data_IF_158641949970
#
_entry.id   IF_158641949970
#
_cell.length_a   1.000
_cell.length_b   1.000
_cell.length_c   1.000
_cell.angle_alpha   90.00
_cell.angle_beta   90.00
_cell.angle_gamma   90.00
#
_symmetry.space_group_name_H-M   'P 1'
#
loop_
_entity.id
_entity.type
_entity.pdbx_description
1 polymer ?
#
# COMPACT_ATOMS: atom_id res chain seq x y z
N UNK A 1 12.68 -1.44 39.86
CA UNK A 1 12.23 -1.49 38.25
C UNK A 1 11.57 -0.34 37.51
N UNK A 2 12.46 0.21 36.99
CA UNK A 2 11.70 1.21 36.45
C UNK A 2 10.85 1.14 35.01
N UNK A 3 9.67 2.02 35.50
CA UNK A 3 8.93 1.87 34.43
C UNK A 3 9.36 2.82 33.89
N UNK A 4 9.64 2.48 31.92
CA UNK A 4 10.35 3.10 30.72
C UNK A 4 9.07 3.88 31.21
N UNK A 5 10.08 5.59 30.36
CA UNK A 5 9.08 6.61 30.13
C UNK A 5 8.55 6.12 28.58
N UNK A 6 7.38 5.71 28.79
CA UNK A 6 6.80 5.09 27.40
C UNK A 6 6.16 6.73 26.29
N UNK A 7 7.09 7.73 26.58
CA UNK A 7 6.30 9.19 26.09
C UNK A 7 7.04 8.71 24.57
N UNK A 8 6.37 9.64 23.91
CA UNK A 8 6.69 9.38 22.36
C UNK A 8 8.00 9.59 21.86
N UNK A 9 8.28 8.76 21.07
CA UNK A 9 10.11 9.24 20.63
C UNK A 9 10.60 10.62 19.78
N UNK A 10 10.82 11.48 20.28
CA UNK A 10 10.75 13.03 19.50
C UNK A 10 11.68 12.91 18.50
N UNK A 11 12.12 11.84 17.94
CA UNK A 11 13.05 11.77 16.74
C UNK A 11 11.27 11.33 15.97
N UNK A 12 10.79 11.07 16.15
CA UNK A 12 9.63 9.99 14.98
C UNK A 12 8.41 11.25 14.76
N UNK A 13 8.09 11.53 13.74
CA UNK A 13 7.45 12.47 13.50
C UNK A 13 6.26 11.65 12.35
N UNK A 14 4.73 11.76 12.71
CA UNK A 14 3.49 11.00 12.15
C UNK A 14 3.51 12.44 11.14
N UNK A 15 3.27 11.89 9.71
CA UNK A 15 2.57 13.41 8.78
C UNK A 15 1.40 12.49 7.66
N UNK A 16 1.04 13.32 6.47
CA UNK A 16 0.51 12.85 5.61
C UNK A 16 1.62 13.19 4.59
N UNK A 17 1.98 12.21 3.85
CA UNK A 17 2.75 11.65 2.91
C UNK A 17 2.29 12.98 1.59
N UNK A 18 3.08 13.20 1.27
CA UNK A 18 2.75 14.34 -0.08
C UNK A 18 3.88 13.59 -1.72
N UNK A 19 3.36 14.03 -2.85
CA UNK A 19 4.19 13.36 -3.90
C UNK A 19 5.78 13.36 -3.93
N UNK A 20 6.20 14.52 -3.30
CA UNK A 20 7.97 14.60 -3.14
C UNK A 20 8.47 13.26 -2.02
N UNK A 21 7.59 12.67 -1.10
CA UNK A 21 7.95 11.12 -0.66
C UNK A 21 8.04 9.97 -1.24
N UNK A 22 7.54 10.13 -2.83
CA UNK A 22 7.20 8.51 -3.27
C UNK A 22 7.78 8.36 -3.36
N UNK A 23 9.31 8.30 -3.73
CA UNK A 23 10.26 7.77 -4.05
C UNK A 23 11.16 7.19 -2.94
N UNK A 24 10.89 7.57 -1.63
CA UNK A 24 11.24 6.95 -0.31
C UNK A 24 10.04 6.26 0.38
N UNK A 25 9.13 6.71 0.49
CA UNK A 25 7.92 5.74 0.50
C UNK A 25 8.60 4.37 -0.22
N UNK A 26 8.60 4.44 -1.87
CA UNK A 26 8.88 3.20 -2.50
C UNK A 26 9.88 2.41 -2.25
N UNK A 27 10.94 3.04 -1.67
CA UNK A 27 11.77 2.27 -1.02
C UNK A 27 11.54 1.05 -0.07
N UNK A 28 10.72 2.04 1.22
CA UNK A 28 10.08 1.41 2.44
C UNK A 28 8.98 0.23 2.03
N UNK A 29 8.33 0.44 1.03
CA UNK A 29 7.02 -0.77 0.09
C UNK A 29 7.85 -1.83 -0.03
N UNK A 30 8.91 -1.60 -0.95
CA UNK A 30 9.77 -2.86 -1.48
C UNK A 30 10.12 -3.47 -0.31
N UNK A 31 11.39 -2.48 0.79
CA UNK A 31 11.67 -3.48 1.94
C UNK A 31 10.51 -4.35 2.85
N UNK A 32 9.59 -3.41 2.86
CA UNK A 32 8.66 -3.95 3.99
C UNK A 32 7.71 -5.48 2.85
N UNK A 33 7.59 -5.20 2.22
CA UNK A 33 6.51 -6.34 1.20
C UNK A 33 7.70 -7.66 0.41
N UNK A 34 9.04 -7.53 0.84
CA UNK A 34 9.90 -8.43 0.47
C UNK A 34 9.62 -10.13 0.74
N UNK A 35 9.35 -10.17 2.26
CA UNK A 35 8.32 -11.24 3.15
C UNK A 35 7.30 -11.15 3.51
N UNK A 36 6.47 -10.38 2.26
CA UNK A 36 4.64 -10.88 2.78
C UNK A 36 4.32 -12.20 1.71
N UNK A 37 4.14 -12.86 2.63
CA UNK A 37 3.00 -14.30 1.68
C UNK A 37 2.15 -13.62 0.71
N UNK A 38 1.38 -12.91 0.80
CA UNK A 38 0.60 -11.75 0.23
C UNK A 38 1.13 -11.01 -1.02
N UNK A 39 2.21 -10.85 -0.98
CA UNK A 39 2.88 -10.08 -1.97
C UNK A 39 3.57 -11.26 -3.19
N UNK A 40 4.10 -12.56 -2.28
CA UNK A 40 4.05 -13.33 -3.29
C UNK A 40 3.68 -14.20 -4.29
N UNK A 41 2.39 -14.08 -3.36
CA UNK A 41 0.97 -15.09 -4.01
C UNK A 41 0.14 -14.11 -5.23
N UNK A 42 0.77 -12.57 -5.21
CA UNK A 42 0.42 -11.83 -6.16
C UNK A 42 1.31 -11.79 -7.35
N UNK A 43 2.78 -11.65 -7.06
CA UNK A 43 4.01 -11.08 -7.60
C UNK A 43 5.05 -12.23 -7.66
N UNK A 44 4.55 -13.17 -8.05
CA UNK A 44 5.82 -14.34 -8.07
C UNK A 44 6.85 -14.52 -8.58
N UNK A 45 6.48 -13.61 -9.95
CA UNK A 45 8.02 -13.20 -10.96
C UNK A 45 8.67 -12.08 -10.39
N UNK A 46 8.29 -11.33 -9.06
CA UNK A 46 9.39 -9.95 -8.89
C UNK A 46 10.61 -10.31 -8.89
N UNK A 47 11.51 -10.70 -8.47
CA UNK A 47 12.69 -11.08 -8.18
C UNK A 47 13.35 -11.74 -9.92
N UNK A 48 12.46 -11.72 -10.98
CA UNK A 48 12.66 -11.91 -12.43
C UNK A 48 12.84 -10.46 -12.93
N UNK A 49 11.58 -10.04 -12.47
CA UNK A 49 11.16 -9.09 -13.44
C UNK A 49 10.92 -6.99 -12.24
N UNK A 50 11.91 -7.23 -11.58
CA UNK A 50 12.05 -6.20 -10.53
C UNK A 50 11.77 -4.69 -10.68
N UNK A 51 12.49 -4.32 -12.31
CA UNK A 51 11.60 -3.00 -12.79
C UNK A 51 10.45 -2.95 -12.92
N UNK A 52 9.88 -4.10 -13.63
CA UNK A 52 8.00 -4.06 -13.29
C UNK A 52 7.67 -3.75 -12.30
N UNK A 53 8.33 -4.73 -11.15
CA UNK A 53 7.71 -4.79 -10.06
C UNK A 53 7.27 -3.16 -9.25
N UNK A 54 8.86 -2.65 -9.37
CA UNK A 54 9.37 -1.08 -8.83
C UNK A 54 8.41 -0.12 -9.43
N UNK A 55 7.99 -0.53 -11.29
CA UNK A 55 6.97 0.46 -12.02
C UNK A 55 5.88 0.86 -11.50
N UNK A 56 5.20 -0.61 -11.65
CA UNK A 56 4.04 -0.67 -10.68
C UNK A 56 3.48 -0.43 -9.90
N UNK A 57 4.48 -0.30 -8.81
CA UNK A 57 4.15 -0.10 -7.08
C UNK A 57 3.91 1.12 -7.34
N UNK A 58 5.19 2.21 -7.72
CA UNK A 58 5.33 2.98 -8.01
C UNK A 58 4.24 4.02 -8.33
N UNK A 59 3.37 4.00 -9.22
CA UNK A 59 2.28 3.83 -10.06
C UNK A 59 0.89 3.52 -8.76
N UNK A 60 1.03 2.46 -8.32
CA UNK A 60 -0.37 2.79 -7.11
C UNK A 60 -0.23 3.49 -6.13
N UNK A 61 1.41 4.12 -5.80
CA UNK A 61 1.79 4.68 -4.80
C UNK A 61 1.38 6.27 -4.95
N UNK A 62 1.30 6.49 -6.26
CA UNK A 62 1.44 7.62 -7.08
C UNK A 62 0.18 7.98 -6.89
N UNK A 63 -1.04 7.06 -7.13
CA UNK A 63 -2.24 7.23 -7.49
C UNK A 63 -3.06 7.59 -6.26
N UNK A 64 -2.45 6.71 -4.90
CA UNK A 64 -2.96 6.95 -3.96
C UNK A 64 -2.51 8.47 -3.24
N UNK A 65 -1.22 8.97 -3.54
CA UNK A 65 -0.81 10.49 -3.11
C UNK A 65 -2.17 11.22 -4.16
N UNK A 66 -2.27 10.99 -5.38
CA UNK A 66 -2.77 11.97 -6.05
C UNK A 66 -4.61 12.51 -6.22
N UNK A 67 -5.14 11.14 -5.18
CA UNK A 67 -6.39 11.36 -4.46
C UNK A 67 -6.64 11.27 -2.70
N UNK A 68 -6.26 12.64 -2.43
CA UNK A 68 -6.09 12.91 -0.81
C UNK A 68 -7.48 12.88 -0.05
N UNK A 69 -8.41 13.46 -0.93
CA UNK A 69 -9.86 12.68 -0.49
C UNK A 69 -10.00 11.55 -0.46
N UNK A 70 -9.81 10.51 -1.16
CA UNK A 70 -9.86 9.57 -0.75
C UNK A 70 -9.16 8.40 -0.06
N UNK A 71 -8.09 8.81 -0.27
CA UNK A 71 -6.68 8.11 0.64
C UNK A 71 -6.15 9.18 1.76
N UNK A 72 -5.41 8.46 2.91
CA UNK A 72 -4.75 8.78 3.56
C UNK A 72 -3.42 8.57 3.46
N UNK A 73 -2.25 8.23 2.86
CA UNK A 73 -1.22 7.84 3.00
C UNK A 73 -0.44 8.56 4.29
N UNK A 74 -0.36 8.05 5.48
CA UNK A 74 0.71 8.28 6.54
C UNK A 74 1.68 7.59 6.80
N UNK A 75 2.54 8.91 6.70
CA UNK A 75 3.96 8.10 6.64
C UNK A 75 4.74 8.63 8.27
N UNK A 76 5.25 7.95 8.95
CA UNK A 76 6.51 8.18 10.66
C UNK A 76 7.82 8.48 9.30
N UNK A 77 8.08 9.30 10.24
CA UNK A 77 9.84 9.98 9.97
C UNK A 77 10.48 9.84 10.72
N UNK A 78 11.80 9.51 10.88
CA UNK A 78 12.86 10.01 11.56
C UNK A 78 13.72 10.88 11.56
N UNK A 79 14.38 11.23 12.34
CA UNK A 79 15.27 13.00 12.29
C UNK A 79 17.21 12.18 12.08
N UNK A 80 16.71 11.22 12.57
CA UNK A 80 17.66 10.41 12.84
C UNK A 80 18.47 9.67 11.46
N UNK A 81 17.22 9.53 10.39
CA UNK A 81 17.30 8.95 9.30
C UNK A 81 17.15 10.15 8.15
N UNK A 82 17.97 11.27 8.10
CA UNK A 82 17.60 11.91 7.17
C UNK A 82 16.23 12.54 7.46
N UNK A 83 14.86 12.51 8.07
CA UNK A 83 13.70 12.87 7.58
C UNK A 83 13.01 12.59 6.94
N UNK A 84 13.74 11.14 6.87
CA UNK A 84 13.03 9.51 5.74
C UNK A 84 12.02 9.11 6.44
N UNK A 85 11.27 8.39 5.36
CA UNK A 85 10.02 7.90 5.95
C UNK A 85 11.01 6.10 6.56
N UNK A 86 10.27 5.47 7.99
CA UNK A 86 10.43 4.44 8.32
C UNK A 86 9.53 3.29 8.67
N UNK A 87 7.86 3.98 8.05
CA UNK A 87 7.26 3.46 8.04
C UNK A 87 6.27 3.71 7.18
N UNK A 88 5.02 3.40 7.18
CA UNK A 88 3.35 3.58 6.44
C UNK A 88 2.52 3.02 6.74
N UNK A 89 0.85 3.79 6.50
CA UNK A 89 -0.14 3.35 6.65
C UNK A 89 -1.02 3.70 5.33
N UNK A 90 -1.70 3.56 4.65
CA UNK A 90 -2.55 3.84 3.63
C UNK A 90 -4.06 3.26 4.30
N UNK A 91 -4.97 4.54 4.69
CA UNK A 91 -6.28 4.17 4.87
C UNK A 91 -7.13 4.83 3.51
N UNK A 92 -7.81 3.96 3.40
CA UNK A 92 -9.46 4.24 2.72
C UNK A 92 -10.12 5.27 3.44
N UNK A 93 -10.24 6.64 3.14
CA UNK A 93 -10.84 7.68 4.23
C UNK A 93 -12.48 7.84 3.62
N UNK A 94 -12.49 7.30 2.32
CA UNK A 94 -14.24 7.77 1.51
C UNK A 94 -14.19 6.11 0.96
N UNK A 95 -14.60 5.50 1.51
CA UNK A 95 -15.06 3.95 0.73
C UNK A 95 -15.94 3.77 -0.09
N UNK A 96 -16.76 4.99 -0.27
CA UNK A 96 -17.75 5.25 -1.21
C UNK A 96 -17.37 5.70 -2.35
N UNK A 97 -16.31 6.51 -2.28
CA UNK A 97 -15.85 7.32 -3.28
C UNK A 97 -15.02 5.88 -4.20
N UNK A 98 -15.34 6.28 -5.77
CA UNK A 98 -14.26 5.05 -6.74
C UNK A 98 -13.19 5.55 -6.75
N UNK A 99 -12.05 4.17 -6.54
CA UNK A 99 -10.62 4.80 -6.99
C UNK A 99 -10.66 5.37 -8.46
N UNK A 100 -9.78 6.20 -8.98
CA UNK A 100 -9.81 7.04 -9.84
C UNK A 100 -8.58 6.59 -10.45
N UNK A 101 -7.79 5.38 -10.67
CA UNK A 101 -6.56 4.87 -11.26
C UNK A 101 -6.58 3.99 -11.87
N UNK A 102 -5.45 3.40 -12.71
CA UNK A 102 -5.64 2.48 -13.81
C UNK A 102 -5.69 0.83 -13.26
N UNK A 103 -5.77 -0.27 -14.51
CA UNK A 103 -6.03 -1.54 -13.88
C UNK A 103 -4.06 -2.04 -13.14
N UNK A 104 -3.04 -1.07 -12.94
CA UNK A 104 -2.12 -1.75 -12.86
C UNK A 104 -1.44 -2.40 -13.65
N UNK A 105 -2.10 -2.25 -15.26
CA UNK A 105 -1.21 -3.38 -15.94
C UNK A 105 -1.97 -4.66 -15.80
N UNK A 106 -2.63 -5.60 -15.45
CA UNK A 106 -3.74 -6.33 -15.12
C UNK A 106 -5.20 -5.83 -14.94
N UNK A 107 -5.43 -5.96 -16.65
CA UNK A 107 -6.84 -5.86 -16.47
C UNK A 107 -8.10 -7.23 -15.95
N UNK A 108 -9.09 -6.88 -15.42
CA UNK A 108 -10.00 -7.40 -15.00
C UNK A 108 -10.66 -8.57 -15.64
N UNK A 109 -10.81 -7.85 -17.26
CA UNK A 109 -11.15 -8.94 -18.07
C UNK A 109 -10.09 -9.68 -18.31
N UNK A 110 -10.47 -11.56 -18.01
CA UNK A 110 -9.19 -12.42 -18.48
C UNK A 110 -8.67 -12.38 -19.74
N UNK A 111 -9.81 -11.93 -20.69
CA UNK A 111 -9.39 -11.98 -22.20
C UNK A 111 -8.36 -10.60 -22.71
N UNK A 112 -7.98 -9.80 -21.72
CA UNK A 112 -6.98 -8.73 -22.10
C UNK A 112 -5.90 -8.89 -21.55
N UNK A 113 -5.17 -8.52 -22.60
CA UNK A 113 -3.75 -8.57 -22.26
C UNK A 113 -3.15 -7.89 -21.08
N UNK A 114 -2.56 -9.03 -20.66
CA UNK A 114 -1.67 -8.26 -19.03
C UNK A 114 -0.39 -7.61 -19.35
N UNK A 115 0.00 -6.49 -19.12
CA UNK A 115 1.08 -5.83 -19.54
C UNK A 115 2.30 -5.87 -17.90
N UNK A 116 2.14 -6.27 -17.25
CA UNK A 116 2.82 -6.39 -16.05
C UNK A 116 3.43 -7.84 -16.04
N UNK A 117 4.37 -7.79 -16.12
CA UNK A 117 5.64 -9.31 -16.31
C UNK A 117 5.69 -9.79 -14.74
N UNK A 118 5.41 -9.48 -13.86
CA UNK A 118 5.90 -9.99 -12.37
C UNK A 118 4.77 -10.55 -12.02
N UNK A 119 4.07 -10.30 -12.39
CA UNK A 119 2.52 -10.44 -11.62
C UNK A 119 1.96 -11.96 -12.06
N UNK A 120 1.36 -13.03 -11.14
CA UNK A 120 0.39 -14.26 -11.46
C UNK A 120 -0.93 -13.45 -11.88
N UNK A 121 -1.38 -13.13 -13.02
CA UNK A 121 -3.01 -12.50 -13.64
C UNK A 121 -4.22 -12.93 -12.52
N UNK A 122 -3.67 -14.50 -12.66
CA UNK A 122 -5.58 -15.68 -12.10
C UNK A 122 -5.01 -15.34 -10.37
N UNK A 123 -4.20 -15.05 -9.86
CA UNK A 123 -3.61 -15.14 -8.27
C UNK A 123 -3.81 -13.67 -8.02
N UNK A 124 -3.62 -12.55 -8.62
CA UNK A 124 -3.96 -11.13 -8.55
C UNK A 124 -5.62 -10.91 -8.40
N UNK A 125 -6.41 -11.69 -9.37
CA UNK A 125 -7.99 -11.50 -9.95
C UNK A 125 -8.66 -12.13 -8.58
N UNK A 126 -8.03 -13.08 -8.43
CA UNK A 126 -8.73 -13.50 -7.20
C UNK A 126 -8.38 -13.53 -5.86
N UNK A 127 -7.30 -12.81 -5.50
CA UNK A 127 -7.05 -12.10 -4.23
C UNK A 127 -8.06 -10.62 -4.35
N UNK A 128 -8.04 -9.92 -5.76
CA UNK A 128 -9.20 -8.40 -5.71
C UNK A 128 -10.37 -9.10 -5.15
N UNK A 129 -11.07 -10.34 -5.64
CA UNK A 129 -12.23 -11.11 -5.69
C UNK A 129 -12.29 -11.12 -3.73
N UNK A 130 -11.45 -11.51 -3.38
CA UNK A 130 -11.20 -12.15 -1.89
C UNK A 130 -11.25 -11.17 -0.87
N UNK A 131 -10.86 -10.12 -1.22
CA UNK A 131 -10.55 -8.98 -0.37
C UNK A 131 -11.90 -7.89 -0.16
N UNK A 132 -12.89 -7.85 -1.91
CA UNK A 132 -13.86 -7.15 -1.75
C UNK A 132 -14.80 -8.02 -0.98
N UNK A 133 -14.99 -9.78 -1.17
CA UNK A 133 -15.69 -10.43 -0.43
C UNK A 133 -15.65 -10.31 0.87
N UNK A 134 -14.95 -10.30 1.29
CA UNK A 134 -14.24 -10.56 2.70
C UNK A 134 -14.18 -8.90 3.27
N UNK A 135 -14.49 -7.93 2.55
CA UNK A 135 -15.11 -6.61 3.32
C UNK A 135 -16.45 -6.43 3.21
N UNK A 136 -17.30 -7.40 2.48
CA UNK A 136 -18.99 -7.08 2.71
C UNK A 136 -19.25 -8.25 3.62
N UNK A 137 -18.72 -9.00 3.51
CA UNK A 137 -18.92 -10.21 4.53
C UNK A 137 -18.64 -9.63 5.96
N UNK A 138 -17.66 -9.22 6.31
CA UNK A 138 -17.20 -9.11 7.72
C UNK A 138 -17.32 -7.33 8.32
N UNK A 139 -17.31 -6.59 7.29
CA UNK A 139 -17.42 -4.86 7.69
C UNK A 139 -18.46 -4.22 6.49
N UNK A 140 -19.08 -4.98 5.98
CA UNK A 140 -20.36 -4.34 5.18
C UNK A 140 -21.34 -3.72 5.65
N UNK A 141 -21.63 -4.31 7.00
CA UNK A 141 -22.58 -4.16 7.86
C UNK A 141 -22.66 -2.90 8.58
N UNK A 142 -21.17 -1.93 8.22
CA UNK A 142 -21.03 -0.81 9.44
C UNK A 142 -20.73 0.13 8.32
N UNK A 143 -21.31 -0.02 7.03
CA UNK A 143 -21.27 1.06 6.42
C UNK A 143 -20.07 1.88 5.33
N UNK A 144 -20.17 2.89 4.89
CA UNK A 144 -19.38 3.41 4.31
C UNK A 144 -18.46 4.23 4.75
N UNK A 145 -18.66 4.67 6.01
CA UNK A 145 -18.29 6.30 6.53
C UNK A 145 -17.14 5.70 7.38
N UNK A 146 -17.08 4.24 7.25
CA UNK A 146 -15.53 3.80 8.12
C UNK A 146 -14.15 4.08 7.51
N UNK A 147 -13.23 4.12 8.28
CA UNK A 147 -11.95 4.09 7.30
C UNK A 147 -11.27 2.91 7.79
N UNK A 148 -10.87 2.65 6.71
CA UNK A 148 -10.49 1.26 6.23
C UNK A 148 -8.51 1.17 5.79
N UNK A 149 -7.77 0.38 6.97
CA UNK A 149 -6.83 0.17 6.63
C UNK A 149 -6.47 -0.40 5.51
N UNK A 150 -6.22 0.05 4.83
CA UNK A 150 -5.34 -1.03 3.20
C UNK A 150 -4.12 -1.51 3.12
N UNK A 151 -2.88 -1.08 4.23
CA UNK A 151 -1.76 -1.02 3.82
C UNK A 151 -0.70 -0.43 4.96
N UNK A 152 -0.83 -1.70 5.50
CA UNK A 152 0.18 -1.25 6.82
C UNK A 152 1.88 -1.93 6.94
N UNK A 153 2.95 -1.29 6.88
CA UNK A 153 4.58 -1.49 6.53
C UNK A 153 4.92 -0.46 7.68
N UNK A 154 5.87 -1.54 8.27
CA UNK A 154 6.76 -0.78 9.35
C UNK A 154 7.90 -2.10 8.62
N UNK A 155 9.34 -1.32 8.63
CA UNK A 155 10.20 -2.29 8.47
C UNK A 155 11.30 -1.93 10.25
N UNK A 156 12.03 -2.90 10.69
CA UNK A 156 12.56 -3.37 11.70
C UNK A 156 14.06 -2.93 11.47
#
# INVERSE_FOLDING_TARGET
MGGGDCGPDERLTLRRATLEDLDDVLTVVLEGLSGDPKFDYRFPHRDEYPEDNRKWLRQEYKEYLEQPEKYALMIMTASDNDDKPVSLAVWDISLGAPHLGGDLGVPDDPNKKVIRRDVNPAHYRQWKKQMTAGFEKYFGKYGIEQLHLWVYIAVE
#
